data_IF_425468665359
#
_entry.id   IF_425468665359
#
_cell.length_a   1.000
_cell.length_b   1.000
_cell.length_c   1.000
_cell.angle_alpha   90.00
_cell.angle_beta   90.00
_cell.angle_gamma   90.00
#
_symmetry.space_group_name_H-M   'P 1'
#
loop_
_entity.id
_entity.type
_entity.pdbx_description
1 polymer ?
#
# COMPACT_ATOMS: atom_id res chain seq x y z
N UNK A 1 15.45 -27.51 -12.71
CA UNK A 1 14.94 -27.05 -13.07
C UNK A 1 13.58 -26.55 -12.43
N UNK A 2 12.59 -28.06 -12.53
CA UNK A 2 11.35 -27.36 -11.18
C UNK A 2 11.19 -26.43 -10.21
N UNK A 3 12.53 -27.03 -9.14
CA UNK A 3 12.60 -26.15 -8.16
C UNK A 3 12.75 -24.87 -8.27
N UNK A 4 13.15 -24.06 -9.34
CA UNK A 4 13.26 -22.80 -9.71
C UNK A 4 12.22 -22.05 -9.90
N UNK A 5 11.70 -22.70 -10.90
CA UNK A 5 10.44 -22.44 -11.45
C UNK A 5 9.24 -22.35 -10.27
N UNK A 6 9.15 -23.60 -9.24
CA UNK A 6 8.17 -23.02 -8.08
C UNK A 6 8.76 -22.06 -7.34
N UNK A 7 9.72 -21.57 -6.59
CA UNK A 7 10.58 -20.27 -6.23
C UNK A 7 10.12 -18.95 -6.97
N UNK A 8 10.30 -18.77 -8.35
CA UNK A 8 10.01 -18.15 -8.68
C UNK A 8 8.24 -17.77 -8.70
N UNK A 9 6.94 -18.90 -8.93
CA UNK A 9 6.14 -18.91 -9.02
C UNK A 9 5.38 -18.24 -7.66
N UNK A 10 6.53 -18.96 -6.39
CA UNK A 10 6.07 -18.02 -4.86
C UNK A 10 6.14 -16.93 -4.75
N UNK A 11 7.57 -16.49 -5.15
CA UNK A 11 8.01 -15.23 -5.15
C UNK A 11 6.67 -14.09 -5.79
N UNK A 12 6.05 -14.40 -7.37
CA UNK A 12 5.40 -13.58 -7.91
C UNK A 12 3.69 -13.70 -6.94
N UNK A 13 3.45 -14.90 -6.11
CA UNK A 13 2.30 -14.73 -5.20
C UNK A 13 2.22 -14.10 -4.13
N UNK A 14 3.49 -14.25 -3.29
CA UNK A 14 4.03 -12.77 -2.46
C UNK A 14 4.25 -11.66 -2.79
N UNK A 15 4.83 -11.26 -3.95
CA UNK A 15 4.39 -9.67 -4.32
C UNK A 15 2.70 -9.35 -4.70
N UNK A 16 2.38 -9.96 -5.46
CA UNK A 16 0.60 -10.09 -5.30
C UNK A 16 -0.06 -10.43 -4.36
N UNK A 17 0.35 -11.11 -3.03
CA UNK A 17 -0.59 -10.79 -1.65
C UNK A 17 0.17 -9.29 -0.88
N UNK A 18 1.21 -8.80 -0.86
CA UNK A 18 1.73 -7.51 -0.84
C UNK A 18 1.22 -6.49 -1.56
N UNK A 19 1.28 -6.56 -2.97
CA UNK A 19 0.56 -5.96 -3.63
C UNK A 19 -1.26 -5.47 -3.24
N UNK A 20 -1.66 -5.99 -3.17
CA UNK A 20 -3.22 -6.84 -2.41
C UNK A 20 -3.75 -6.01 -1.05
N UNK A 21 -2.63 -6.42 -0.16
CA UNK A 21 -2.34 -5.74 0.99
C UNK A 21 -2.48 -4.28 1.15
N UNK A 22 -1.55 -3.57 0.22
CA UNK A 22 -0.96 -2.12 0.07
C UNK A 22 -2.60 -1.55 -0.27
N UNK A 23 -3.41 -2.52 -1.39
CA UNK A 23 -4.63 -1.63 -2.10
C UNK A 23 -5.78 -2.06 -1.08
N UNK A 24 -5.97 -3.00 0.06
CA UNK A 24 -7.11 -2.73 0.79
C UNK A 24 -6.53 -1.67 1.51
N UNK A 25 -5.32 -1.51 2.09
CA UNK A 25 -4.84 -0.71 2.93
C UNK A 25 -5.52 1.16 2.87
N UNK A 26 -5.18 1.12 1.19
CA UNK A 26 -5.06 2.36 0.74
C UNK A 26 -7.04 2.71 0.18
N UNK A 27 -7.07 1.24 0.02
CA UNK A 27 -8.59 1.69 0.28
C UNK A 27 -9.70 2.28 1.38
N UNK A 28 -9.14 1.19 2.56
CA UNK A 28 -9.61 1.57 4.06
C UNK A 28 -9.17 3.03 4.53
N UNK A 29 -7.85 3.59 3.82
CA UNK A 29 -7.73 4.88 4.41
C UNK A 29 -8.98 5.63 3.30
N UNK A 30 -8.96 6.01 2.30
CA UNK A 30 -9.82 6.18 1.60
C UNK A 30 -10.61 6.83 2.20
N UNK A 31 -11.78 5.62 2.39
CA UNK A 31 -12.96 5.31 3.01
C UNK A 31 -12.67 6.27 4.14
N UNK A 32 -11.80 6.26 5.77
CA UNK A 32 -11.71 6.80 6.51
C UNK A 32 -11.59 8.44 6.51
N UNK A 33 -10.89 8.92 5.16
CA UNK A 33 -11.08 10.34 5.28
C UNK A 33 -12.00 10.62 4.72
N UNK A 34 -12.48 10.25 3.52
CA UNK A 34 -13.78 10.36 2.87
C UNK A 34 -15.39 10.46 3.31
N UNK A 35 -15.32 8.97 3.73
CA UNK A 35 -16.35 8.95 4.79
C UNK A 35 -16.75 9.42 5.86
N UNK A 36 -15.69 8.89 6.24
CA UNK A 36 -15.75 9.25 8.16
C UNK A 36 -15.10 10.67 8.00
N UNK A 37 -15.24 11.70 7.46
CA UNK A 37 -14.07 12.94 7.55
C UNK A 37 -13.10 13.09 8.46
N UNK A 38 -11.93 11.51 8.65
CA UNK A 38 -10.95 11.53 9.57
C UNK A 38 -9.30 12.13 8.78
N UNK A 39 -8.46 13.13 9.83
CA UNK A 39 -7.85 13.95 9.41
C UNK A 39 -6.79 12.99 8.37
N UNK A 40 -6.27 13.52 7.07
CA UNK A 40 -5.58 12.97 6.55
C UNK A 40 -4.39 12.62 6.69
N UNK A 41 -3.47 13.66 7.47
CA UNK A 41 -2.41 13.59 8.36
C UNK A 41 -2.18 12.24 9.35
N UNK A 42 -3.19 12.03 9.79
CA UNK A 42 -3.51 10.87 10.91
C UNK A 42 -4.24 9.62 10.38
N UNK A 43 -4.44 9.48 9.36
CA UNK A 43 -4.83 8.07 8.90
C UNK A 43 -3.62 7.83 7.97
N UNK A 44 -3.04 8.61 7.77
CA UNK A 44 -1.57 8.92 6.74
C UNK A 44 -0.40 7.72 7.64
N UNK A 45 -0.64 8.59 8.98
CA UNK A 45 0.65 7.83 10.02
C UNK A 45 -0.23 6.24 10.39
N UNK A 46 -1.23 6.53 10.82
CA UNK A 46 -1.96 5.31 11.35
C UNK A 46 -1.34 4.13 10.25
N UNK A 47 -2.03 4.50 8.93
CA UNK A 47 -1.58 3.64 8.13
C UNK A 47 -0.55 3.24 7.71
N UNK A 48 0.45 4.36 8.18
CA UNK A 48 2.55 3.68 7.59
C UNK A 48 2.41 3.09 8.77
N UNK A 49 1.97 3.32 10.27
CA UNK A 49 2.08 2.63 11.62
C UNK A 49 2.00 0.61 10.81
N UNK A 50 0.38 0.67 10.69
CA UNK A 50 -0.21 -0.45 10.35
C UNK A 50 0.76 -1.47 9.41
N UNK A 51 1.27 -0.72 8.39
CA UNK A 51 1.66 -1.51 6.73
C UNK A 51 3.42 -1.79 7.61
N UNK A 52 4.32 -0.84 7.91
CA UNK A 52 5.29 -0.62 8.67
C UNK A 52 5.62 -2.47 9.51
N UNK A 53 5.05 -1.96 10.24
CA UNK A 53 4.70 -3.58 11.25
C UNK A 53 4.79 -4.72 10.35
N UNK A 54 3.96 -4.70 9.39
CA UNK A 54 4.58 -6.30 7.90
C UNK A 54 5.57 -6.83 7.92
N UNK A 55 6.22 -7.19 7.93
CA UNK A 55 7.81 -7.88 7.88
C UNK A 55 7.57 -7.81 6.02
N UNK A 56 6.78 -8.24 5.13
CA UNK A 56 6.80 -8.89 3.76
C UNK A 56 6.71 -7.11 2.86
N UNK A 57 6.25 -6.16 3.43
CA UNK A 57 6.51 -4.57 3.20
C UNK A 57 6.85 -3.79 3.50
N UNK A 58 7.97 -3.47 2.84
CA UNK A 58 9.11 -1.76 3.12
C UNK A 58 7.87 -0.58 2.92
N UNK A 59 7.39 0.15 3.52
CA UNK A 59 6.70 1.17 3.44
C UNK A 59 7.76 2.31 2.82
N UNK A 60 7.76 3.17 1.54
CA UNK A 60 8.28 4.33 1.13
C UNK A 60 7.70 5.64 1.75
N UNK A 61 6.40 5.31 1.47
CA UNK A 61 5.61 6.83 1.33
C UNK A 61 4.00 6.24 1.33
N UNK A 62 3.31 7.25 2.20
CA UNK A 62 2.02 6.75 2.43
C UNK A 62 1.57 8.66 1.80
N UNK A 63 0.89 8.54 0.89
CA UNK A 63 0.77 9.88 0.31
C UNK A 63 -1.18 9.92 0.05
N UNK A 64 -1.94 11.24 0.92
CA UNK A 64 -2.96 11.63 1.06
C UNK A 64 -3.54 12.41 0.62
N UNK A 65 -4.73 12.58 -0.24
CA UNK A 65 -4.76 14.13 -0.80
C UNK A 65 -5.39 14.90 0.26
N UNK A 66 -5.00 15.77 0.73
CA UNK A 66 -5.43 16.93 1.41
C UNK A 66 -6.47 17.37 1.11
N UNK A 67 -8.02 17.47 2.44
CA UNK A 67 -8.65 17.90 2.59
C UNK A 67 -9.20 19.06 1.99
N UNK A 68 -8.58 20.18 1.11
CA UNK A 68 -8.92 21.31 0.70
C UNK A 68 -9.03 20.62 -0.44
N UNK A 69 -7.68 19.59 -1.31
CA UNK A 69 -8.05 19.24 -2.35
C UNK A 69 -9.16 18.16 -2.61
N UNK A 70 -9.28 17.47 -1.85
CA UNK A 70 -10.61 16.66 -1.35
C UNK A 70 -11.94 17.04 -1.82
N UNK A 71 -11.83 18.17 -0.77
CA UNK A 71 -13.04 19.27 -1.40
C UNK A 71 -13.28 19.81 -2.68
N UNK A 72 -11.85 20.19 -3.54
CA UNK A 72 -12.24 21.01 -4.50
C UNK A 72 -12.23 19.52 -5.60
N UNK A 73 -12.10 18.42 -5.75
CA UNK A 73 -11.99 17.59 -6.86
C UNK A 73 -13.08 16.43 -6.47
N UNK A 74 -13.49 16.10 -5.14
CA UNK A 74 -14.86 15.80 -4.39
C UNK A 74 -14.24 14.06 -4.71
N UNK A 75 -12.97 13.49 -4.63
CA UNK A 75 -12.46 12.70 -4.61
C UNK A 75 -11.17 12.21 -3.82
N UNK A 76 -11.26 11.36 -3.17
CA UNK A 76 -9.95 11.21 -2.24
C UNK A 76 -9.25 9.96 -2.86
N UNK A 77 -7.66 10.75 -3.52
CA UNK A 77 -6.51 9.66 -3.65
C UNK A 77 -5.65 9.18 -2.76
N UNK A 78 -5.47 8.55 -2.59
CA UNK A 78 -4.40 7.79 -1.91
C UNK A 78 -3.33 6.90 -2.51
N UNK A 79 -2.63 7.52 -2.44
CA UNK A 79 -0.92 6.55 -3.08
C UNK A 79 -0.30 6.05 -1.77
N UNK A 80 -0.17 4.88 -2.31
CA UNK A 80 0.85 3.98 -1.38
C UNK A 80 1.74 3.49 -1.94
N UNK A 81 3.26 3.88 -1.56
CA UNK A 81 4.35 3.37 -2.14
C UNK A 81 5.00 2.64 -1.09
N UNK A 82 5.35 1.37 -1.69
CA UNK A 82 6.35 0.23 -0.87
C UNK A 82 7.12 -0.75 -1.36
N UNK A 83 7.96 -1.11 -0.59
CA UNK A 83 8.51 -2.29 -1.25
C UNK A 83 8.19 -3.75 -1.14
N UNK A 84 8.08 -4.26 -1.92
CA UNK A 84 7.55 -5.68 -1.31
C UNK A 84 9.16 -6.96 -1.70
N UNK A 85 9.63 -7.34 -0.06
CA UNK A 85 10.38 -8.24 -0.06
C UNK A 85 9.96 -9.88 -0.69
N UNK A 86 11.09 -10.14 -1.23
CA UNK A 86 10.92 -11.49 -1.45
C UNK A 86 11.28 -12.72 -0.80
N UNK A 87 11.50 -13.99 -0.77
CA UNK A 87 11.79 -15.22 0.15
C UNK A 87 13.10 -14.88 0.01
N UNK A 88 14.09 -14.53 -1.01
CA UNK A 88 15.33 -14.69 -0.87
C UNK A 88 15.82 -13.57 -1.00
N UNK A 89 17.18 -13.22 0.19
CA UNK A 89 17.74 -12.08 0.43
C UNK A 89 18.25 -11.26 -0.89
N UNK A 90 18.08 -10.08 -1.29
CA UNK A 90 17.82 -9.42 -1.88
C UNK A 90 17.47 -9.55 -3.02
N UNK A 91 16.18 -9.77 -2.93
CA UNK A 91 15.02 -9.85 -4.00
C UNK A 91 13.35 -9.30 -3.28
N UNK A 92 13.23 -7.90 -4.34
CA UNK A 92 12.65 -7.21 -4.03
C UNK A 92 11.96 -6.50 -5.02
N UNK A 93 10.45 -6.01 -5.33
CA UNK A 93 9.77 -4.98 -5.89
C UNK A 93 9.27 -4.36 -5.50
N UNK A 94 9.37 -3.06 -6.30
CA UNK A 94 8.44 -1.96 -6.26
C UNK A 94 7.26 -2.20 -6.14
N UNK A 95 6.18 -1.36 -5.42
CA UNK A 95 4.98 -1.18 -5.43
C UNK A 95 4.62 0.12 -5.09
N UNK A 96 3.92 0.10 -5.91
CA UNK A 96 3.21 1.64 -6.17
C UNK A 96 1.59 1.11 -6.31
N UNK A 97 0.61 2.03 -5.55
CA UNK A 97 -0.61 1.64 -5.64
C UNK A 97 -1.40 3.18 -5.02
N UNK A 98 -2.13 3.34 -6.25
CA UNK A 98 -3.13 4.74 -6.28
C UNK A 98 -4.61 4.22 -6.46
N UNK A 99 -5.19 4.46 -5.22
CA UNK A 99 -6.69 4.74 -5.06
C UNK A 99 -7.51 5.69 -4.75
N UNK A 100 -8.88 6.16 -5.93
CA UNK A 100 -9.28 7.18 -5.92
C UNK A 100 -10.85 6.50 -5.32
N UNK A 101 -11.68 6.96 -4.13
CA UNK A 101 -12.57 6.78 -3.77
C UNK A 101 -13.67 8.11 -3.81
#
# INVERSE_FOLDING_TARGET
MFVVIAFMAFQAAMWTHARTEARAAARDAAVLVGRFGASPDDVERSTFEILENKSVLEVRAVDIAELDEIRASGTVEVTITARANGIIIGTSTDVEVTEAV
#
